data_IF_452390506575
#
_entry.id   IF_452390506575
#
_cell.length_a   1.000
_cell.length_b   1.000
_cell.length_c   1.000
_cell.angle_alpha   90.00
_cell.angle_beta   90.00
_cell.angle_gamma   90.00
#
_symmetry.space_group_name_H-M   'P 1'
#
loop_
_entity.id
_entity.type
_entity.pdbx_description
1 polymer ?
#
# COMPACT_ATOMS: atom_id res chain seq x y z
N UNK A 1 6.36 -67.26 -16.50
CA UNK A 1 7.32 -67.77 -17.64
C UNK A 1 6.23 -67.06 -18.87
N UNK A 2 7.23 -66.51 -19.66
CA UNK A 2 6.96 -65.76 -21.19
C UNK A 2 5.78 -66.35 -21.57
N UNK A 3 4.99 -65.22 -22.43
CA UNK A 3 4.73 -65.20 -23.79
C UNK A 3 3.84 -63.82 -24.66
N UNK A 4 4.78 -62.67 -24.58
CA UNK A 4 5.07 -62.06 -25.82
C UNK A 4 4.33 -61.85 -27.10
N UNK A 5 3.70 -60.50 -26.60
CA UNK A 5 3.89 -59.84 -28.31
C UNK A 5 2.81 -60.27 -29.10
N UNK A 6 2.19 -59.45 -29.86
CA UNK A 6 2.42 -59.00 -31.64
C UNK A 6 0.92 -58.17 -31.84
N UNK A 7 2.18 -57.00 -32.61
CA UNK A 7 1.01 -56.04 -33.69
C UNK A 7 -0.65 -55.55 -33.54
N UNK A 8 -0.53 -54.32 -33.84
CA UNK A 8 -0.73 -52.74 -35.18
C UNK A 8 -1.46 -53.05 -36.33
N UNK A 9 -2.09 -51.06 -36.14
CA UNK A 9 -1.81 -50.92 -37.22
C UNK A 9 -3.50 -50.90 -37.67
N UNK A 10 -4.28 -49.38 -37.17
CA UNK A 10 -5.45 -49.35 -38.73
C UNK A 10 -6.16 -48.47 -38.58
N UNK A 11 -6.04 -46.79 -38.72
CA UNK A 11 -6.14 -46.05 -40.09
C UNK A 11 -7.64 -45.62 -39.72
N UNK A 12 -8.25 -44.42 -39.65
CA UNK A 12 -9.33 -43.56 -40.28
C UNK A 12 -10.48 -43.83 -40.56
N UNK A 13 -11.69 -43.44 -40.25
CA UNK A 13 -12.47 -42.52 -40.93
C UNK A 13 -13.01 -41.38 -40.10
N UNK A 14 -13.14 -39.88 -41.05
CA UNK A 14 -13.56 -39.09 -41.08
C UNK A 14 -15.02 -38.91 -41.02
N UNK A 15 -15.88 -38.64 -40.20
CA UNK A 15 -17.20 -37.99 -40.67
C UNK A 15 -17.68 -36.60 -39.94
N UNK A 16 -17.59 -36.01 -40.99
CA UNK A 16 -18.08 -34.47 -40.61
C UNK A 16 -19.37 -34.57 -41.39
N UNK A 17 -20.49 -33.54 -39.80
CA UNK A 17 -21.33 -32.67 -40.13
C UNK A 17 -21.53 -31.19 -39.91
N UNK A 18 -20.99 -30.51 -41.08
CA UNK A 18 -21.35 -28.90 -40.88
C UNK A 18 -22.71 -28.83 -40.69
N UNK A 19 -23.14 -27.67 -39.80
CA UNK A 19 -23.96 -26.51 -40.10
C UNK A 19 -24.32 -25.40 -39.04
N UNK A 20 -24.16 -24.54 -39.33
CA UNK A 20 -24.69 -23.35 -38.82
C UNK A 20 -23.67 -21.91 -38.39
N UNK A 21 -23.23 -21.10 -39.40
CA UNK A 21 -22.68 -19.90 -39.10
C UNK A 21 -22.95 -18.97 -37.77
N UNK A 22 -22.96 -19.07 -36.74
CA UNK A 22 -23.00 -18.01 -35.61
C UNK A 22 -21.73 -17.29 -35.61
N UNK A 23 -21.83 -16.09 -35.46
CA UNK A 23 -20.46 -15.42 -35.35
C UNK A 23 -20.58 -15.51 -34.06
N UNK A 24 -19.33 -16.09 -33.29
CA UNK A 24 -18.52 -16.06 -32.37
C UNK A 24 -18.62 -15.40 -31.59
N UNK A 25 -19.53 -14.09 -30.36
CA UNK A 25 -19.31 -13.42 -29.76
C UNK A 25 -17.84 -13.41 -28.81
N UNK A 26 -17.14 -12.83 -29.14
CA UNK A 26 -16.17 -12.36 -27.98
C UNK A 26 -16.41 -13.57 -26.82
N UNK A 27 -15.65 -14.25 -25.90
CA UNK A 27 -16.34 -15.11 -24.68
C UNK A 27 -15.97 -14.04 -23.79
N UNK A 28 -16.88 -13.00 -22.67
CA UNK A 28 -16.27 -12.38 -21.66
C UNK A 28 -15.20 -12.91 -20.64
N UNK A 29 -14.16 -11.94 -21.05
CA UNK A 29 -12.97 -12.57 -19.99
C UNK A 29 -13.37 -12.40 -18.58
N UNK A 30 -13.01 -13.75 -18.32
CA UNK A 30 -13.39 -13.81 -16.51
C UNK A 30 -13.48 -12.40 -15.73
N UNK A 31 -14.25 -11.79 -15.33
CA UNK A 31 -14.90 -10.92 -14.87
C UNK A 31 -13.92 -11.47 -13.19
N UNK A 32 -12.97 -10.62 -12.96
CA UNK A 32 -12.11 -10.98 -11.35
C UNK A 32 -13.31 -10.74 -11.06
N UNK A 33 -14.05 -11.30 -9.69
CA UNK A 33 -15.02 -11.03 -8.95
C UNK A 33 -13.99 -9.52 -8.22
N UNK A 34 -14.71 -8.38 -7.31
CA UNK A 34 -14.35 -7.56 -6.29
C UNK A 34 -13.94 -8.26 -5.16
N UNK A 35 -12.95 -7.90 -4.75
CA UNK A 35 -12.28 -8.38 -3.57
C UNK A 35 -13.50 -8.52 -2.37
N UNK A 36 -13.79 -9.77 -1.77
CA UNK A 36 -14.34 -9.53 -0.77
C UNK A 36 -14.03 -8.98 0.71
N UNK A 37 -14.80 -7.86 1.53
CA UNK A 37 -14.78 -6.92 2.46
C UNK A 37 -14.29 -8.37 3.74
N UNK A 38 -14.17 -8.04 4.74
CA UNK A 38 -14.16 -8.66 6.26
C UNK A 38 -15.76 -8.69 6.40
N UNK A 39 -16.16 -9.47 7.44
CA UNK A 39 -17.59 -9.92 7.94
C UNK A 39 -17.83 -8.67 9.07
N UNK A 40 -17.19 -8.47 9.89
CA UNK A 40 -17.27 -7.51 10.80
C UNK A 40 -17.02 -5.83 10.68
N UNK A 41 -17.94 -5.50 10.85
CA UNK A 41 -18.26 -4.26 9.95
C UNK A 41 -17.40 -3.01 10.55
N UNK A 42 -16.91 -3.36 12.01
CA UNK A 42 -15.67 -2.30 12.26
C UNK A 42 -14.24 -2.81 11.99
N UNK A 43 -13.70 -3.96 11.00
CA UNK A 43 -12.73 -4.43 10.67
C UNK A 43 -11.75 -3.57 9.85
N UNK A 44 -10.38 -3.49 10.32
CA UNK A 44 -9.48 -2.41 9.35
C UNK A 44 -9.47 -3.30 8.11
N UNK A 45 -10.28 -2.62 6.62
CA UNK A 45 -9.55 -3.14 5.56
C UNK A 45 -8.73 -2.58 4.91
N UNK A 46 -8.12 -1.32 4.68
CA UNK A 46 -6.76 -0.72 4.03
C UNK A 46 -6.45 -0.07 5.26
N UNK A 47 -4.77 -0.42 5.54
CA UNK A 47 -3.61 1.03 6.36
C UNK A 47 -2.52 1.29 5.34
N UNK A 48 -2.33 2.43 5.30
CA UNK A 48 -0.88 3.02 4.90
C UNK A 48 0.02 3.55 6.19
N UNK A 49 1.10 3.35 6.62
CA UNK A 49 1.79 3.65 7.79
C UNK A 49 3.37 3.59 7.29
N UNK A 50 3.90 4.89 8.37
CA UNK A 50 4.97 4.71 8.09
C UNK A 50 6.17 3.97 9.18
N UNK A 51 7.20 3.22 8.46
CA UNK A 51 7.78 2.09 9.61
C UNK A 51 9.42 2.78 9.75
N UNK A 52 9.99 2.42 11.14
CA UNK A 52 11.11 2.56 10.82
C UNK A 52 11.73 4.46 10.79
N UNK A 53 12.52 4.58 9.45
CA UNK A 53 13.32 6.12 9.83
C UNK A 53 13.90 6.30 11.29
N UNK A 54 14.67 7.22 10.84
CA UNK A 54 15.35 7.88 12.34
C UNK A 54 14.81 9.07 12.94
N UNK A 55 13.71 8.43 13.67
CA UNK A 55 13.32 9.31 15.20
C UNK A 55 13.04 8.62 16.19
N UNK A 56 12.67 9.36 17.16
CA UNK A 56 12.90 8.70 18.99
C UNK A 56 11.65 7.48 18.88
N UNK A 57 12.22 6.47 19.91
CA UNK A 57 11.83 5.51 20.16
C UNK A 57 10.11 5.71 20.18
N UNK A 58 9.72 6.89 21.36
CA UNK A 58 8.27 7.33 21.73
C UNK A 58 7.55 7.77 20.26
N UNK A 59 8.06 8.64 18.94
CA UNK A 59 7.47 8.88 18.05
C UNK A 59 7.38 7.52 17.23
N UNK A 60 7.98 6.31 17.33
CA UNK A 60 7.84 5.63 16.67
C UNK A 60 6.69 4.67 17.16
N UNK A 61 6.65 4.36 18.74
CA UNK A 61 5.21 3.87 19.24
C UNK A 61 4.21 4.84 19.38
N UNK A 62 4.11 5.92 19.18
CA UNK A 62 2.55 7.21 19.05
C UNK A 62 2.67 7.20 17.79
N UNK A 63 2.98 7.31 16.58
CA UNK A 63 2.88 7.20 15.19
C UNK A 63 1.20 6.58 15.04
N UNK A 64 0.24 7.17 14.27
CA UNK A 64 -0.56 6.44 13.73
C UNK A 64 -0.29 6.68 12.12
N UNK A 65 -1.06 5.46 11.68
CA UNK A 65 -1.61 5.16 10.07
C UNK A 65 -1.58 6.57 9.33
N UNK A 66 -0.85 6.38 8.27
CA UNK A 66 -1.63 7.99 7.11
C UNK A 66 -2.63 8.17 6.85
N UNK A 67 -3.26 6.77 6.66
CA UNK A 67 -4.35 6.65 6.61
C UNK A 67 -5.12 5.05 7.09
N UNK A 68 -6.05 4.88 7.33
CA UNK A 68 -6.87 3.76 7.71
C UNK A 68 -8.31 3.83 7.58
N UNK A 69 -8.90 2.72 6.56
CA UNK A 69 -9.81 2.73 6.23
C UNK A 69 -10.69 1.30 6.76
N UNK A 70 -11.96 1.44 7.50
CA UNK A 70 -12.71 0.22 8.24
C UNK A 70 -13.83 -0.19 7.60
N UNK A 71 -14.40 -1.39 7.83
CA UNK A 71 -15.05 -2.11 6.79
C UNK A 71 -16.97 -1.50 6.28
N UNK A 72 -16.75 -1.01 7.44
CA UNK A 72 -18.01 0.53 7.69
C UNK A 72 -18.00 1.88 7.25
N UNK A 73 -16.96 2.11 6.51
CA UNK A 73 -16.80 3.22 5.88
C UNK A 73 -15.81 4.26 6.51
N UNK A 74 -15.52 4.05 7.46
CA UNK A 74 -14.95 5.18 8.37
C UNK A 74 -13.36 5.63 7.31
N UNK A 75 -12.91 6.41 7.44
CA UNK A 75 -11.76 6.69 6.90
C UNK A 75 -11.14 7.78 7.95
N UNK A 76 -9.66 6.77 8.23
CA UNK A 76 -9.52 8.09 9.55
C UNK A 76 -7.90 8.33 8.99
N UNK A 77 -7.29 9.72 9.01
CA UNK A 77 -6.34 10.46 8.97
C UNK A 77 -5.93 11.73 9.75
N UNK A 78 -4.53 11.95 9.50
CA UNK A 78 -3.97 13.38 10.83
C UNK A 78 -4.50 14.20 9.81
N UNK A 79 -5.06 15.41 10.35
CA UNK A 79 -5.63 16.51 9.67
C UNK A 79 -3.83 17.38 9.76
N UNK A 80 -3.91 18.98 9.30
CA UNK A 80 -2.69 19.38 9.30
C UNK A 80 -2.50 20.12 10.96
N UNK A 81 -1.16 20.14 10.74
CA UNK A 81 -0.54 20.76 12.43
C UNK A 81 0.30 21.86 11.92
N UNK A 82 0.30 23.22 12.50
CA UNK A 82 1.52 24.08 12.97
C UNK A 82 2.23 23.31 13.08
N UNK A 83 3.61 23.87 12.27
CA UNK A 83 4.61 23.64 12.74
C UNK A 83 5.45 24.15 13.86
N UNK A 84 4.81 23.80 14.87
CA UNK A 84 5.38 24.31 16.23
C UNK A 84 5.81 23.17 17.12
N UNK A 85 7.06 23.39 17.68
CA UNK A 85 8.09 21.72 18.50
C UNK A 85 7.70 22.05 19.67
N UNK A 86 7.67 20.75 20.66
CA UNK A 86 6.56 19.52 20.23
C UNK A 86 5.15 19.83 19.87
N UNK A 87 4.53 19.09 19.23
CA UNK A 87 3.36 18.95 18.67
C UNK A 87 2.41 19.00 19.57
N UNK A 88 0.79 19.06 19.53
CA UNK A 88 0.28 18.98 20.76
C UNK A 88 -0.19 17.16 20.77
N UNK A 89 0.31 16.87 22.16
CA UNK A 89 0.11 15.51 22.87
C UNK A 89 -1.52 15.07 21.97
N UNK A 90 -2.34 15.77 21.75
CA UNK A 90 -3.64 15.03 21.40
C UNK A 90 -3.55 15.61 19.49
N UNK A 91 -3.39 14.45 18.67
CA UNK A 91 -3.05 14.43 17.44
C UNK A 91 -4.76 14.89 16.69
N UNK A 92 -4.54 15.86 15.84
CA UNK A 92 -5.63 16.65 14.92
C UNK A 92 -6.24 15.31 14.03
N UNK A 93 -6.79 14.26 14.55
CA UNK A 93 -7.23 12.93 13.76
C UNK A 93 -8.18 13.16 13.26
N UNK A 94 -8.65 13.01 12.21
CA UNK A 94 -9.88 13.49 11.09
C UNK A 94 -10.26 12.20 10.92
N UNK A 95 -11.97 12.37 10.61
CA UNK A 95 -12.31 10.92 9.94
C UNK A 95 -13.93 11.48 8.91
N UNK A 96 -13.79 10.67 7.90
CA UNK A 96 -14.66 10.88 6.45
C UNK A 96 -14.98 9.75 6.60
N UNK A 97 -16.12 9.82 6.05
CA UNK A 97 -17.14 8.40 5.59
C UNK A 97 -17.65 8.45 4.28
N UNK A 98 -17.28 7.14 3.90
CA UNK A 98 -17.52 6.76 2.43
C UNK A 98 -18.37 4.93 2.66
N UNK A 99 -19.01 5.25 1.28
CA UNK A 99 -19.77 3.80 1.52
C UNK A 99 -19.67 2.54 1.35
N UNK A 100 -19.88 1.61 1.91
CA UNK A 100 -19.32 0.43 1.90
C UNK A 100 -18.87 -0.29 0.30
N UNK A 101 -19.38 0.58 -1.07
CA UNK A 101 -19.17 -0.24 -1.71
C UNK A 101 -18.19 0.64 -2.23
N UNK A 102 -17.39 2.24 -1.79
CA UNK A 102 -16.38 2.55 -2.42
C UNK A 102 -15.05 1.86 -1.74
N UNK A 103 -15.42 0.96 -0.02
CA UNK A 103 -14.39 0.49 0.74
C UNK A 103 -13.84 0.02 -0.47
N UNK A 104 -14.99 -1.19 -1.44
CA UNK A 104 -14.98 -2.37 -1.99
C UNK A 104 -13.60 -1.30 -3.09
N UNK A 105 -14.09 -0.46 -4.02
CA UNK A 105 -13.36 0.17 -5.04
C UNK A 105 -11.72 0.57 -4.09
N UNK A 106 -11.76 0.66 -3.20
CA UNK A 106 -10.33 1.09 -2.85
C UNK A 106 -9.45 -0.28 -2.38
N UNK A 107 -10.31 -1.60 -1.99
CA UNK A 107 -9.43 -2.28 -2.04
C UNK A 107 -8.89 -3.14 -3.15
N UNK A 108 -9.86 -2.84 -4.33
CA UNK A 108 -9.33 -3.48 -5.62
C UNK A 108 -8.22 -2.38 -6.08
N UNK A 109 -8.58 -1.49 -6.19
CA UNK A 109 -7.54 -0.27 -6.36
C UNK A 109 -6.00 -0.72 -5.64
N UNK A 110 -5.95 -0.98 -4.39
CA UNK A 110 -4.75 -1.36 -3.63
C UNK A 110 -4.45 -3.10 -3.98
N UNK A 111 -5.18 -3.80 -4.69
CA UNK A 111 -4.84 -4.88 -5.31
C UNK A 111 -4.33 -4.30 -6.64
N UNK A 112 -5.03 -3.82 -7.52
CA UNK A 112 -4.55 -3.50 -8.66
C UNK A 112 -3.12 -2.62 -8.34
N UNK A 113 -3.07 -1.96 -7.58
CA UNK A 113 -1.61 -0.91 -7.23
C UNK A 113 -0.81 -2.30 -6.79
N UNK A 114 -0.51 -3.96 -7.14
CA UNK A 114 0.03 -4.58 -6.68
C UNK A 114 0.53 -5.09 -5.34
N UNK A 115 -0.25 -4.84 -4.40
CA UNK A 115 -0.49 -5.62 -3.04
C UNK A 115 0.05 -6.58 -2.92
N UNK A 116 -0.82 -7.45 -3.69
CA UNK A 116 -0.75 -8.88 -3.57
C UNK A 116 0.45 -9.22 -3.99
N UNK A 117 1.49 -8.72 -5.14
CA UNK A 117 2.82 -9.01 -5.82
C UNK A 117 4.10 -9.56 -4.66
N UNK A 118 4.77 -10.47 -5.33
CA UNK A 118 6.09 -10.62 -4.06
C UNK A 118 7.14 -9.64 -5.09
N UNK A 119 7.14 -9.18 -5.99
CA UNK A 119 8.52 -8.80 -6.47
C UNK A 119 9.39 -7.75 -5.85
N UNK A 120 10.40 -7.84 -6.11
CA UNK A 120 11.21 -6.69 -5.35
C UNK A 120 10.95 -5.46 -5.40
N UNK A 121 10.74 -4.59 -4.71
CA UNK A 121 10.54 -3.04 -4.76
C UNK A 121 12.03 -1.73 -4.32
N UNK A 122 13.52 -2.54 -4.49
CA UNK A 122 14.27 -2.09 -4.35
C UNK A 122 14.75 -1.47 -3.04
N UNK A 123 15.64 -1.37 -2.70
CA UNK A 123 16.39 0.03 -2.08
C UNK A 123 17.50 0.93 -1.98
N UNK A 124 16.87 2.02 -2.48
CA UNK A 124 17.65 3.12 -2.90
C UNK A 124 18.63 3.36 -1.93
N UNK A 125 19.90 4.56 -2.21
CA UNK A 125 20.57 5.28 -1.14
C UNK A 125 19.95 5.89 -0.57
N UNK A 126 18.51 6.06 0.33
CA UNK A 126 18.57 7.68 0.93
C UNK A 126 18.51 6.93 2.39
N UNK A 127 19.47 7.44 3.24
CA UNK A 127 19.52 7.66 4.37
C UNK A 127 18.27 7.80 5.03
N UNK A 128 18.12 7.42 6.16
CA UNK A 128 17.17 7.52 7.28
C UNK A 128 15.71 7.55 6.89
N UNK A 129 15.41 7.07 5.85
CA UNK A 129 14.08 7.21 5.15
C UNK A 129 12.89 6.11 5.88
N UNK A 130 11.82 6.94 6.43
CA UNK A 130 11.16 5.48 6.55
C UNK A 130 10.31 4.90 5.73
N UNK A 131 9.87 3.43 5.68
CA UNK A 131 9.50 2.96 4.91
C UNK A 131 7.65 3.11 4.83
N UNK A 132 7.58 2.78 3.81
CA UNK A 132 6.01 3.07 3.70
C UNK A 132 5.23 1.73 3.22
N UNK A 133 4.59 1.22 4.45
CA UNK A 133 4.03 -0.10 4.12
C UNK A 133 2.27 -0.29 4.15
N UNK A 134 1.78 -0.75 3.27
CA UNK A 134 0.54 -1.09 2.96
C UNK A 134 -0.15 -2.16 3.47
N UNK A 135 -1.00 -2.52 4.20
CA UNK A 135 -1.86 -3.87 4.71
C UNK A 135 -3.28 -3.37 3.93
N UNK A 136 -3.64 -4.30 3.33
CA UNK A 136 -5.08 -4.95 3.17
C UNK A 136 -5.29 -6.16 3.63
N UNK A 137 -6.31 -5.91 4.01
CA UNK A 137 -7.45 -7.10 4.71
C UNK A 137 -9.01 -7.32 4.05
N UNK A 138 -9.03 -8.51 3.47
CA UNK A 138 -9.77 -9.26 2.87
C UNK A 138 -10.86 -10.31 3.63
N UNK A 139 -11.94 -10.77 2.82
CA UNK A 139 -12.12 -12.25 3.47
C UNK A 139 -11.12 -13.23 3.10
N UNK A 140 -10.42 -13.31 2.38
CA UNK A 140 -10.00 -14.18 1.43
C UNK A 140 -8.22 -14.24 2.16
N UNK A 141 -7.87 -13.27 2.82
CA UNK A 141 -6.73 -12.78 3.15
C UNK A 141 -5.98 -11.88 3.48
N UNK A 142 -4.30 -11.34 4.13
CA UNK A 142 -3.42 -10.31 4.28
C UNK A 142 -2.70 -10.01 3.61
N UNK A 143 -2.68 -9.11 2.68
CA UNK A 143 -1.40 -8.82 1.96
C UNK A 143 -1.00 -7.83 2.27
N UNK A 144 0.54 -7.49 2.59
CA UNK A 144 1.10 -6.73 3.05
C UNK A 144 2.39 -6.30 2.02
N UNK A 145 2.50 -4.93 1.72
CA UNK A 145 3.61 -4.29 1.23
C UNK A 145 4.48 -3.84 1.40
N UNK A 146 5.43 -3.41 1.16
CA UNK A 146 6.38 -2.30 2.12
C UNK A 146 7.37 -1.87 1.20
N UNK A 147 7.43 -0.38 1.09
CA UNK A 147 8.75 0.65 0.19
C UNK A 147 9.20 1.26 1.05
N UNK A 148 10.56 1.45 1.15
CA UNK A 148 11.62 1.80 1.88
C UNK A 148 11.86 3.29 0.99
N UNK A 149 11.90 4.46 1.67
CA UNK A 149 11.80 5.82 1.17
C UNK A 149 10.96 5.96 -0.10
N UNK A 150 9.46 5.45 0.11
CA UNK A 150 8.49 5.93 -0.93
C UNK A 150 8.10 7.25 -1.03
N UNK A 151 7.88 7.91 0.11
CA UNK A 151 7.71 9.74 0.16
C UNK A 151 8.58 10.30 -0.39
N UNK A 152 10.22 10.10 -1.19
CA UNK A 152 10.90 10.86 -1.34
C UNK A 152 10.06 10.71 -3.29
N UNK A 153 9.10 11.81 -3.21
CA UNK A 153 9.11 12.33 -4.68
C UNK A 153 9.90 11.97 -5.92
N UNK A 154 11.06 12.13 -5.29
CA UNK A 154 11.94 12.21 -7.01
C UNK A 154 12.44 10.77 -6.96
N UNK A 155 12.27 9.90 -6.39
CA UNK A 155 12.72 8.51 -6.54
C UNK A 155 11.45 8.13 -7.58
N UNK A 156 9.85 8.34 -7.31
CA UNK A 156 9.22 7.94 -7.95
C UNK A 156 8.52 8.31 -9.32
N UNK A 157 8.89 9.59 -9.22
CA UNK A 157 8.78 10.54 -10.47
C UNK A 157 9.32 10.14 -11.65
N UNK A 158 10.90 9.67 -11.17
CA UNK A 158 11.44 9.47 -12.93
C UNK A 158 12.53 10.75 -12.40
N UNK A 159 12.88 11.64 -11.42
CA UNK A 159 13.45 12.54 -11.42
C UNK A 159 15.29 12.84 -10.87
N UNK A 160 15.24 11.72 -10.08
CA UNK A 160 16.67 11.02 -10.08
C UNK A 160 17.30 9.73 -10.45
N UNK A 161 16.62 10.04 -11.34
CA UNK A 161 17.29 7.98 -12.42
C UNK A 161 17.71 8.18 -13.17
N UNK A 162 18.22 9.53 -13.68
CA UNK A 162 19.13 9.25 -14.70
C UNK A 162 20.68 10.34 -14.51
N UNK A 163 21.04 10.84 -13.61
CA UNK A 163 21.99 11.49 -12.36
C UNK A 163 21.41 13.06 -13.12
N UNK A 164 20.64 13.23 -13.95
CA UNK A 164 20.19 14.34 -14.12
C UNK A 164 18.77 15.43 -13.47
N UNK A 165 19.64 15.51 -12.45
CA UNK A 165 18.66 17.10 -11.68
C UNK A 165 20.29 18.52 -12.05
N UNK A 166 19.85 18.76 -12.71
CA UNK A 166 20.28 20.32 -12.67
C UNK A 166 21.41 20.41 -12.42
N UNK A 167 22.46 21.05 -13.36
CA UNK A 167 23.78 21.33 -12.96
C UNK A 167 24.08 21.54 -11.95
N UNK A 168 25.21 20.89 -11.40
CA UNK A 168 25.38 21.37 -9.98
C UNK A 168 25.59 20.06 -8.41
N UNK A 169 24.59 19.07 -8.90
CA UNK A 169 24.29 17.66 -7.71
C UNK A 169 24.86 16.83 -8.34
N UNK A 170 25.47 16.07 -7.78
CA UNK A 170 25.98 14.41 -8.38
C UNK A 170 25.27 13.77 -7.19
N UNK A 171 24.05 13.62 -7.09
CA UNK A 171 23.41 12.36 -6.84
C UNK A 171 24.00 11.51 -7.51
N UNK A 172 23.67 10.13 -6.24
CA UNK A 172 24.10 8.89 -6.93
C UNK A 172 22.55 8.27 -7.20
N UNK A 173 23.14 7.43 -8.67
CA UNK A 173 21.28 6.52 -9.36
C UNK A 173 21.21 5.97 -7.81
N UNK A 174 19.60 6.15 -8.52
CA UNK A 174 18.36 5.55 -7.48
C UNK A 174 18.67 3.94 -7.25
N UNK A 175 19.50 3.37 -8.36
CA UNK A 175 20.02 1.95 -7.99
C UNK A 175 18.96 1.13 -8.41
N UNK A 176 17.38 1.63 -9.01
CA UNK A 176 16.48 1.29 -8.88
C UNK A 176 15.92 0.40 -10.79
N UNK A 177 15.88 -0.71 -10.97
CA UNK A 177 14.96 -1.10 -12.34
C UNK A 177 13.85 -0.33 -12.54
N UNK A 178 13.68 -0.84 -13.96
CA UNK A 178 12.24 0.16 -14.44
C UNK A 178 11.16 -0.56 -13.71
N UNK A 179 11.08 -2.02 -13.93
CA UNK A 179 10.42 -2.72 -13.31
C UNK A 179 9.85 -2.06 -11.47
N UNK A 180 11.02 -2.23 -10.98
CA UNK A 180 10.81 -1.57 -9.43
C UNK A 180 10.42 0.11 -9.42
N UNK A 181 10.69 0.94 -10.37
CA UNK A 181 10.39 2.23 -10.22
C UNK A 181 8.42 2.19 -11.10
N UNK A 182 8.18 1.54 -11.79
CA UNK A 182 6.92 1.65 -12.25
C UNK A 182 6.02 0.66 -11.03
N UNK A 183 6.41 -0.45 -9.99
CA UNK A 183 6.06 -0.96 -9.36
C UNK A 183 5.67 0.13 -7.95
N UNK A 184 6.41 1.22 -7.50
CA UNK A 184 6.87 1.84 -6.80
C UNK A 184 6.01 2.80 -6.94
N UNK A 185 5.75 3.44 -8.25
CA UNK A 185 4.99 4.50 -8.85
C UNK A 185 3.37 4.25 -8.72
N UNK A 186 2.99 2.98 -8.56
CA UNK A 186 1.16 2.05 -8.59
C UNK A 186 1.58 2.56 -6.94
N UNK A 187 2.22 2.00 -6.01
CA UNK A 187 2.31 2.52 -4.54
C UNK A 187 2.21 3.39 -3.95
N UNK A 188 2.93 4.84 -4.51
CA UNK A 188 2.80 6.08 -4.69
C UNK A 188 1.37 6.83 -4.90
N UNK A 189 0.95 6.22 -6.14
CA UNK A 189 -0.17 6.57 -6.44
C UNK A 189 -1.46 5.71 -5.71
N UNK A 190 -1.27 4.68 -4.98
CA UNK A 190 -2.19 4.18 -4.76
C UNK A 190 -2.40 4.95 -3.15
N UNK A 191 -1.19 5.38 -2.41
CA UNK A 191 -1.44 6.57 -1.14
C UNK A 191 -1.77 7.81 -1.54
N UNK A 192 -1.27 8.67 -2.11
CA UNK A 192 -1.90 9.50 -2.99
C UNK A 192 -3.09 9.65 -3.08
N UNK A 193 -3.73 8.60 -3.32
CA UNK A 193 -5.40 7.96 -3.79
C UNK A 193 -6.15 7.74 -2.82
N UNK A 194 -5.66 7.62 -1.57
CA UNK A 194 -6.43 7.07 0.14
C UNK A 194 -6.16 7.93 0.77
N UNK A 195 -5.16 9.38 0.39
CA UNK A 195 -5.28 10.46 1.22
C UNK A 195 -6.36 11.54 0.20
N UNK A 196 -6.57 11.56 -0.70
CA UNK A 196 -7.44 12.63 -1.62
C UNK A 196 -8.42 11.88 -1.95
N UNK A 197 -9.43 11.46 -1.19
CA UNK A 197 -10.63 10.55 -1.45
C UNK A 197 -11.54 11.40 -2.28
N UNK A 198 -11.71 12.89 -2.21
CA UNK A 198 -12.77 13.64 -3.18
C UNK A 198 -12.09 13.29 -4.70
N UNK A 199 -10.90 13.23 -4.70
CA UNK A 199 -9.76 13.00 -5.60
C UNK A 199 -10.51 11.85 -6.46
N UNK A 200 -10.31 10.82 -5.91
CA UNK A 200 -10.14 9.04 -5.86
C UNK A 200 -11.62 8.78 -6.63
N UNK A 201 -12.52 9.14 -5.52
CA UNK A 201 -14.18 8.90 -5.91
C UNK A 201 -15.04 9.74 -5.73
N UNK A 202 -14.69 11.19 -6.14
CA UNK A 202 -15.43 11.80 -6.57
C UNK A 202 -16.11 12.94 -5.03
N UNK A 203 -16.23 14.23 -5.04
CA UNK A 203 -16.65 14.88 -3.81
C UNK A 203 -17.93 14.32 -3.27
N UNK A 204 -18.92 13.99 -4.20
CA UNK A 204 -20.37 13.35 -3.98
C UNK A 204 -20.40 11.87 -3.20
N UNK A 205 -19.15 11.16 -3.27
CA UNK A 205 -18.60 10.27 -2.45
C UNK A 205 -18.49 9.81 -1.13
N UNK A 206 -17.71 10.96 -0.92
CA UNK A 206 -17.13 11.58 0.29
C UNK A 206 -17.62 12.62 1.62
N UNK A 207 -18.30 11.92 2.70
CA UNK A 207 -18.65 12.55 3.84
C UNK A 207 -17.49 13.69 3.90
N UNK A 208 -18.27 15.13 4.87
CA UNK A 208 -17.91 16.33 4.93
C UNK A 208 -16.59 15.62 6.26
N UNK A 209 -15.28 15.84 5.98
CA UNK A 209 -14.03 16.03 7.18
C UNK A 209 -14.80 16.68 8.35
N UNK A 210 -14.38 15.16 9.61
CA UNK A 210 -15.09 16.22 10.39
C UNK A 210 -13.84 15.96 11.70
N UNK A 211 -13.74 16.06 12.41
CA UNK A 211 -12.51 15.74 13.90
C UNK A 211 -13.19 14.71 14.39
N UNK A 212 -12.01 13.38 14.80
CA UNK A 212 -12.78 12.17 15.32
C UNK A 212 -12.64 12.67 17.06
N UNK A 213 -13.74 12.06 17.40
CA UNK A 213 -13.88 12.31 19.02
C UNK A 213 -14.01 11.08 19.55
N UNK A 214 -12.77 10.28 20.27
CA UNK A 214 -13.01 9.32 20.59
C UNK A 214 -13.49 8.87 22.21
N UNK A 215 -14.12 7.66 22.26
CA UNK A 215 -14.96 7.32 23.26
C UNK A 215 -14.00 6.66 24.43
N UNK A 216 -12.73 6.48 24.21
CA UNK A 216 -11.43 5.93 25.09
C UNK A 216 -10.17 6.71 24.33
N UNK A 217 -9.19 6.63 25.25
CA UNK A 217 -7.71 6.85 24.83
C UNK A 217 -7.03 6.23 25.34
N UNK A 218 -6.04 5.53 24.80
CA UNK A 218 -4.71 4.84 25.51
C UNK A 218 -3.46 6.21 25.10
N UNK A 219 -2.66 5.69 26.83
CA UNK A 219 -1.70 7.25 26.83
C UNK A 219 -0.71 6.02 26.74
N UNK A 220 0.60 6.89 26.01
CA UNK A 220 1.78 6.24 26.22
C UNK A 220 2.76 7.07 26.77
N UNK A 221 3.26 6.51 28.13
CA UNK A 221 3.54 7.08 29.10
C UNK A 221 5.77 6.93 29.39
N UNK A 222 6.36 6.97 29.47
CA UNK A 222 7.43 6.94 30.25
C UNK A 222 8.06 8.39 31.14
N UNK A 223 8.49 7.66 32.31
CA UNK A 223 9.36 9.01 32.88
C UNK A 223 10.50 9.67 32.21
N UNK A 224 9.92 10.94 33.07
CA UNK A 224 10.98 11.86 32.78
C UNK A 224 12.89 11.88 33.22
N UNK A 225 13.52 11.75 31.94
CA UNK A 225 15.22 11.64 32.08
C UNK A 225 15.31 13.18 31.56
N UNK A 226 15.54 13.65 32.98
CA UNK A 226 16.84 14.76 32.41
C UNK A 226 17.69 14.99 31.61
N UNK A 227 18.44 15.70 30.57
CA UNK A 227 18.93 15.41 29.95
C UNK A 227 20.59 15.48 30.36
N UNK A 228 20.90 16.24 31.41
CA UNK A 228 22.10 15.75 32.36
C UNK A 228 22.57 14.50 32.67
N UNK A 229 21.56 13.70 32.60
CA UNK A 229 21.78 12.68 33.57
C UNK A 229 21.63 11.12 32.54
N UNK A 230 21.64 12.01 31.05
CA UNK A 230 21.50 10.82 29.88
C UNK A 230 22.58 9.81 30.04
N UNK A 231 22.96 9.06 30.34
CA UNK A 231 24.66 8.15 30.14
C UNK A 231 25.07 8.42 28.94
N UNK A 232 26.29 8.63 28.70
CA UNK A 232 27.01 9.22 27.36
C UNK A 232 27.35 7.85 26.57
N UNK A 233 27.08 7.95 25.29
CA UNK A 233 26.92 6.67 24.33
C UNK A 233 28.53 5.98 23.96
N UNK A 234 28.12 4.90 24.51
CA UNK A 234 29.29 4.09 24.10
C UNK A 234 30.34 4.03 22.88
N UNK A 235 31.12 4.08 23.22
CA UNK A 235 32.11 4.70 21.68
C UNK A 235 32.14 3.25 21.31
N UNK A 236 31.38 3.27 19.88
CA UNK A 236 31.45 2.19 19.14
C UNK A 236 32.63 2.00 18.09
N UNK A 237 33.12 1.05 17.36
CA UNK A 237 34.49 1.43 16.04
C UNK A 237 32.98 1.74 15.29
N UNK A 238 33.89 2.63 14.78
CA UNK A 238 33.17 3.04 13.13
C UNK A 238 33.67 1.95 12.30
#
# INVERSE_FOLDING_TARGET
MLHATALAGLLAVLAACAQGGTTAAPSPAPTTAAPQLPDAADALVLSVEHTGGFTTPEMLAARLPVVAVYADGRVFTEGPVIAIYPGPAWPNVQVQQIDRDDVRTLAQRALDAGLAEDGDLGSPPVADATSTRFTLQTADGTFVREAYALTDGALNDGALNDGALTEGRDWPDSGLTEDQREARARLAELRDALTDLPATLGPEAVGETEQYEPTAVAALVRPYTEPADLPAPPELPW
#
